data_IF_211125382441
#
_entry.id   IF_211125382441
#
_cell.length_a   1.000
_cell.length_b   1.000
_cell.length_c   1.000
_cell.angle_alpha   90.00
_cell.angle_beta   90.00
_cell.angle_gamma   90.00
#
_symmetry.space_group_name_H-M   'P 1'
#
loop_
_entity.id
_entity.type
_entity.pdbx_description
1 polymer ?
#
# COMPACT_ATOMS: atom_id res chain seq x y z
N UNK A 1 -23.07 -27.58 -8.10
CA UNK A 1 -22.26 -27.29 -7.62
C UNK A 1 -20.79 -26.62 -7.60
N UNK A 2 -20.97 -25.96 -9.34
CA UNK A 2 -19.87 -25.18 -9.90
C UNK A 2 -19.54 -23.90 -9.69
N UNK A 3 -20.85 -23.62 -9.16
CA UNK A 3 -20.60 -21.79 -9.50
C UNK A 3 -20.19 -21.45 -8.09
N UNK A 4 -20.10 -21.51 -6.90
CA UNK A 4 -19.80 -21.54 -6.47
C UNK A 4 -18.07 -21.25 -5.71
N UNK A 5 -17.56 -22.38 -6.71
CA UNK A 5 -15.88 -22.02 -6.38
C UNK A 5 -15.50 -20.83 -7.62
N UNK A 6 -16.17 -20.51 -8.75
CA UNK A 6 -15.82 -19.17 -9.32
C UNK A 6 -16.38 -17.65 -8.70
N UNK A 7 -17.03 -17.71 -8.07
CA UNK A 7 -17.09 -16.46 -7.26
C UNK A 7 -16.22 -16.16 -6.29
N UNK A 8 -15.60 -17.57 -5.20
CA UNK A 8 -14.51 -17.54 -4.43
C UNK A 8 -13.31 -17.10 -4.86
N UNK A 9 -12.87 -17.61 -6.52
CA UNK A 9 -11.54 -16.97 -6.85
C UNK A 9 -11.22 -15.78 -7.72
N UNK A 10 -12.72 -15.17 -7.54
CA UNK A 10 -13.28 -13.87 -8.37
C UNK A 10 -12.99 -13.01 -7.12
N UNK A 11 -13.13 -12.88 -6.02
CA UNK A 11 -13.22 -12.23 -5.14
C UNK A 11 -11.22 -12.31 -4.15
N UNK A 12 -11.29 -13.34 -4.59
CA UNK A 12 -9.36 -13.71 -3.78
C UNK A 12 -8.71 -12.63 -4.84
N UNK A 13 -8.37 -12.80 -5.92
CA UNK A 13 -7.75 -11.73 -7.14
C UNK A 13 -8.79 -10.08 -6.95
N UNK A 14 -9.47 -9.96 -6.56
CA UNK A 14 -9.79 -8.71 -6.10
C UNK A 14 -9.31 -7.80 -5.02
N UNK A 15 -9.21 -8.86 -3.67
CA UNK A 15 -8.55 -8.68 -2.51
C UNK A 15 -6.99 -9.02 -2.87
N UNK A 16 -6.32 -9.15 -3.64
CA UNK A 16 -4.91 -9.30 -4.11
C UNK A 16 -4.35 -7.77 -4.95
N UNK A 17 -5.65 -7.94 -5.52
CA UNK A 17 -5.48 -6.37 -6.57
C UNK A 17 -5.41 -5.36 -5.64
N UNK A 18 -6.80 -5.03 -5.01
CA UNK A 18 -6.70 -3.83 -4.03
C UNK A 18 -5.53 -4.14 -2.89
N UNK A 19 -4.80 -5.06 -2.25
CA UNK A 19 -3.71 -4.77 -1.28
C UNK A 19 -2.50 -4.47 -1.97
N UNK A 20 -2.16 -5.04 -3.50
CA UNK A 20 -1.58 -4.41 -3.84
C UNK A 20 -1.37 -2.87 -4.62
N UNK A 21 -3.14 -2.41 -4.86
CA UNK A 21 -3.11 -1.03 -4.61
C UNK A 21 -2.48 -0.32 -3.61
N UNK A 22 -2.84 -0.66 -2.68
CA UNK A 22 -2.75 0.15 -1.06
C UNK A 22 -1.22 -0.04 -1.20
N UNK A 23 -0.73 -1.09 -0.91
CA UNK A 23 0.85 -1.17 -0.54
C UNK A 23 1.52 -0.29 -1.87
N UNK A 24 1.09 0.29 -3.39
CA UNK A 24 1.86 0.88 -3.64
C UNK A 24 1.26 1.80 -3.18
N UNK A 25 0.82 2.72 -2.86
CA UNK A 25 0.10 4.00 -2.88
C UNK A 25 0.83 4.62 -1.54
N UNK A 26 0.91 3.51 -0.78
CA UNK A 26 1.74 3.56 0.64
C UNK A 26 3.41 3.64 0.82
N UNK A 27 3.92 2.73 -0.26
CA UNK A 27 4.98 2.92 -0.70
C UNK A 27 5.78 3.91 -1.46
N UNK A 28 4.38 4.47 -1.85
CA UNK A 28 4.76 5.62 -2.90
C UNK A 28 4.87 6.95 -1.95
N UNK A 29 4.13 7.59 -0.89
CA UNK A 29 4.13 8.07 0.04
C UNK A 29 5.14 7.93 1.00
N UNK A 30 5.18 6.92 1.62
CA UNK A 30 6.75 6.64 2.28
C UNK A 30 7.74 7.13 1.48
N UNK A 31 8.31 6.87 0.71
CA UNK A 31 9.47 7.44 0.07
C UNK A 31 9.36 9.20 -0.01
N UNK A 32 8.20 9.13 -0.94
CA UNK A 32 7.64 10.87 -0.63
C UNK A 32 8.02 12.00 0.38
N UNK A 33 7.78 11.35 1.76
CA UNK A 33 7.64 11.73 2.56
C UNK A 33 9.42 11.77 3.66
N UNK A 34 9.60 10.67 3.06
CA UNK A 34 11.58 10.02 3.67
C UNK A 34 11.96 11.26 2.98
N UNK A 35 11.56 11.20 1.50
CA UNK A 35 12.80 12.26 0.92
C UNK A 35 12.64 13.72 1.18
N UNK A 36 11.55 14.19 1.10
CA UNK A 36 11.22 15.17 1.42
C UNK A 36 11.88 16.15 2.37
N UNK A 37 11.71 14.91 3.43
CA UNK A 37 12.40 15.48 4.82
C UNK A 37 13.67 15.43 4.61
N UNK A 38 15.02 14.38 4.24
CA UNK A 38 15.94 14.75 3.81
C UNK A 38 16.13 15.84 3.14
N UNK A 39 15.48 16.05 2.09
CA UNK A 39 15.70 17.37 1.01
C UNK A 39 15.54 18.39 1.66
N UNK A 40 14.65 18.75 2.68
CA UNK A 40 14.57 20.02 3.36
C UNK A 40 15.46 20.48 4.22
N UNK A 41 16.02 19.07 5.31
CA UNK A 41 17.70 19.45 6.09
C UNK A 41 18.58 19.48 5.26
N UNK A 42 18.57 19.40 4.02
CA UNK A 42 19.85 19.41 3.04
C UNK A 42 19.65 20.99 2.79
N UNK A 43 18.65 21.93 2.53
CA UNK A 43 18.23 22.80 2.03
C UNK A 43 17.84 22.75 0.61
N UNK A 44 17.40 21.90 0.31
CA UNK A 44 16.69 21.74 -1.24
C UNK A 44 15.79 21.55 -1.25
N UNK A 45 14.44 22.47 -0.61
CA UNK A 45 13.01 22.04 -0.75
C UNK A 45 12.29 22.76 -1.52
N UNK A 46 13.10 22.86 -3.11
CA UNK A 46 12.44 23.74 -4.26
C UNK A 46 11.59 22.52 -4.68
N UNK A 47 10.48 23.67 -5.31
CA UNK A 47 9.32 22.91 -5.93
C UNK A 47 9.60 21.52 -7.23
N UNK A 48 11.15 22.23 -7.75
CA UNK A 48 11.18 21.06 -8.97
C UNK A 48 12.14 20.44 -8.26
N UNK A 49 12.99 20.08 -7.05
CA UNK A 49 13.20 18.53 -6.17
C UNK A 49 11.97 17.98 -5.63
N UNK A 50 10.99 18.24 -5.02
CA UNK A 50 9.86 17.87 -4.82
C UNK A 50 8.66 16.99 -6.18
N UNK A 51 8.90 17.86 -7.12
CA UNK A 51 8.61 16.71 -8.28
C UNK A 51 9.32 15.78 -8.72
N UNK A 52 11.03 16.05 -8.57
CA UNK A 52 11.64 14.99 -9.36
C UNK A 52 11.30 13.30 -8.38
N UNK A 53 11.03 13.69 -7.03
CA UNK A 53 10.97 13.02 -6.24
C UNK A 53 9.53 12.49 -6.37
N UNK A 54 8.79 12.84 -6.30
CA UNK A 54 7.38 12.52 -6.62
C UNK A 54 7.18 11.55 -7.79
N UNK A 55 7.57 12.00 -8.69
CA UNK A 55 8.07 11.29 -10.42
C UNK A 55 8.69 9.86 -9.79
N UNK A 56 9.74 10.10 -9.16
CA UNK A 56 10.76 8.92 -8.93
C UNK A 56 10.33 7.99 -8.15
N UNK A 57 9.45 8.40 -7.15
CA UNK A 57 8.52 7.32 -5.89
C UNK A 57 7.72 6.53 -6.71
N UNK A 58 6.87 7.48 -7.55
CA UNK A 58 5.74 6.84 -8.27
C UNK A 58 6.49 5.86 -9.21
N UNK A 59 7.35 6.02 -9.60
CA UNK A 59 8.32 4.96 -10.81
C UNK A 59 8.38 3.74 -9.90
N UNK A 60 9.35 3.69 -8.72
CA UNK A 60 9.75 3.01 -7.64
C UNK A 60 8.44 1.94 -6.72
N UNK A 61 7.62 2.52 -6.90
CA UNK A 61 6.21 1.75 -6.06
C UNK A 61 5.71 1.46 -7.41
N UNK A 62 5.76 1.89 -8.66
CA UNK A 62 4.85 0.82 -9.55
C UNK A 62 6.01 -0.45 -10.00
N UNK A 63 6.89 -0.28 -9.71
CA UNK A 63 8.09 -1.94 -10.12
C UNK A 63 8.28 -2.88 -8.82
N UNK A 64 7.85 -1.88 -7.56
CA UNK A 64 7.47 -3.17 -6.23
C UNK A 64 6.10 -3.36 -6.00
N UNK A 65 5.23 -2.74 -6.57
CA UNK A 65 4.08 -3.30 -6.26
C UNK A 65 3.80 -4.60 -7.44
N UNK A 66 4.31 -4.46 -8.48
CA UNK A 66 4.51 -5.74 -9.28
C UNK A 66 5.38 -6.74 -9.17
N UNK A 67 6.21 -6.33 -8.54
CA UNK A 67 7.14 -7.51 -7.77
C UNK A 67 6.68 -8.20 -6.77
N UNK A 68 5.61 -7.83 -5.74
CA UNK A 68 5.31 -8.34 -4.36
C UNK A 68 4.54 -9.57 -5.00
N UNK A 69 4.98 -10.64 -4.13
CA UNK A 69 4.59 -11.97 -4.25
C UNK A 69 3.53 -11.81 -2.73
N UNK A 70 2.43 -11.43 -2.96
CA UNK A 70 1.16 -12.37 -2.32
C UNK A 70 0.81 -13.25 -2.04
N UNK A 71 1.06 -14.35 -0.69
CA UNK A 71 1.01 -15.05 -0.66
C UNK A 71 -0.56 -15.63 -0.26
N UNK A 72 -1.38 -16.09 -1.12
CA UNK A 72 -2.60 -16.33 -1.63
C UNK A 72 -3.28 -17.63 -0.66
N UNK A 73 -2.22 -18.23 0.45
CA UNK A 73 -3.06 -18.59 1.38
C UNK A 73 -3.68 -18.02 2.39
N UNK A 74 -2.46 -17.18 2.95
CA UNK A 74 -2.92 -16.04 4.08
C UNK A 74 -3.63 -15.16 3.60
N UNK A 75 -4.43 -14.44 2.57
CA UNK A 75 -5.28 -13.94 2.23
C UNK A 75 -7.01 -15.25 2.02
N UNK A 76 -6.38 -16.08 2.16
CA UNK A 76 -7.75 -17.25 2.15
C UNK A 76 -8.28 -17.69 3.51
N UNK A 77 -7.16 -17.13 4.75
CA UNK A 77 -7.61 -17.56 5.77
C UNK A 77 -8.66 -16.49 6.09
N UNK A 78 -8.29 -14.80 6.03
CA UNK A 78 -9.04 -13.70 6.49
C UNK A 78 -10.87 -13.67 5.86
N UNK A 79 -11.00 -14.32 4.39
CA UNK A 79 -12.08 -14.68 3.95
C UNK A 79 -12.73 -15.10 5.04
N UNK A 80 -12.44 -16.04 5.58
CA UNK A 80 -13.16 -17.24 5.97
C UNK A 80 -13.72 -17.08 7.62
N UNK A 81 -12.85 -16.09 8.61
CA UNK A 81 -12.86 -15.27 9.18
C UNK A 81 -13.06 -13.72 9.39
N UNK A 82 -14.53 -13.51 9.24
CA UNK A 82 -14.90 -11.83 9.01
C UNK A 82 -14.11 -11.38 10.07
N UNK A 83 -13.07 -10.30 10.07
CA UNK A 83 -12.24 -9.69 11.12
C UNK A 83 -11.95 -8.44 10.12
N UNK A 84 -12.94 -7.53 9.83
CA UNK A 84 -12.69 -6.15 9.53
C UNK A 84 -12.02 -5.45 10.44
N UNK A 85 -10.52 -5.53 10.51
CA UNK A 85 -9.38 -4.92 11.80
C UNK A 85 -9.72 -3.68 10.76
N UNK A 86 -10.62 -2.31 11.32
CA UNK A 86 -10.35 -1.09 11.29
C UNK A 86 -9.06 -0.65 12.07
N UNK A 87 -8.15 0.01 11.45
CA UNK A 87 -7.20 0.82 12.04
C UNK A 87 -7.65 1.67 12.82
N UNK A 88 -8.15 1.54 14.39
CA UNK A 88 -8.67 2.35 15.44
C UNK A 88 -7.06 3.01 15.64
N UNK A 89 -7.59 5.02 15.34
CA UNK A 89 -5.84 5.76 15.47
C UNK A 89 -6.04 5.92 17.21
N UNK A 90 -5.68 5.30 17.67
CA UNK A 90 -5.22 5.49 19.27
C UNK A 90 -4.62 7.31 18.86
N UNK A 91 -5.61 8.07 19.55
CA UNK A 91 -5.45 9.45 19.47
C UNK A 91 -4.61 8.94 21.05
N UNK A 92 -4.19 9.97 21.39
CA UNK A 92 -3.27 10.00 22.83
C UNK A 92 -3.60 11.84 23.52
N UNK A 93 -4.11 11.08 24.40
CA UNK A 93 -4.67 12.49 25.35
C UNK A 93 -3.90 12.15 26.60
N UNK A 94 -3.25 12.55 26.63
CA UNK A 94 -2.37 12.93 27.87
C UNK A 94 -3.14 14.19 28.66
N UNK A 95 -3.80 14.23 29.81
CA UNK A 95 -4.07 14.94 30.54
C UNK A 95 -4.06 14.43 32.15
#
# INVERSE_FOLDING_TARGET
>A
MIQNQVMKKGKLKSLVASARKAAKKDIELSIISELNEVAEKLGQDSKKVKKKIAKGARKLAKQLSKALKIDKTAVKSEVAAGSVVTPELEEASVS
#
